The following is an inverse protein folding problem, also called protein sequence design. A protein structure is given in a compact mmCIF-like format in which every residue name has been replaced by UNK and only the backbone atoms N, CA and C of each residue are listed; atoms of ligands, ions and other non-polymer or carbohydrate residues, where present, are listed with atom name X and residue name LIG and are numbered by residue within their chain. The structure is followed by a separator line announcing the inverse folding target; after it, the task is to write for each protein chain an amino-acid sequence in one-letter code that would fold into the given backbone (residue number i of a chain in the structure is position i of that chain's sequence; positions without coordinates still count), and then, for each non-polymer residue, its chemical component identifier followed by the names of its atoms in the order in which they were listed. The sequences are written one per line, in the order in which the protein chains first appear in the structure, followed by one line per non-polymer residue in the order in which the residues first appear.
data_IF_889073182424
#
_entry.id   IF_889073182424
#
_cell.length_a   1.000
_cell.length_b   1.000
_cell.length_c   1.000
_cell.angle_alpha   90.00
_cell.angle_beta   90.00
_cell.angle_gamma   90.00
#
_symmetry.space_group_name_H-M   'P 1'
#
loop_
_entity.id
_entity.type
_entity.pdbx_description
1 polymer ?
#
# COMPACT_ATOMS: atom_id res chain seq x y z
N UNK A 1 -34.79 -9.99 24.98
CA UNK A 1 -33.65 -9.13 24.56
C UNK A 1 -32.98 -9.99 23.90
N UNK A 2 -32.80 -8.94 22.66
CA UNK A 2 -31.84 -9.43 21.71
C UNK A 2 -30.44 -8.97 21.79
N UNK A 3 -29.62 -9.97 21.67
CA UNK A 3 -28.02 -9.35 21.59
C UNK A 3 -27.52 -9.67 20.14
N UNK A 4 -27.50 -8.75 19.66
CA UNK A 4 -26.59 -8.25 18.00
C UNK A 4 -25.09 -8.65 18.74
N UNK A 5 -24.44 -9.50 18.27
CA UNK A 5 -22.90 -9.81 18.52
C UNK A 5 -22.78 -9.17 17.13
N UNK A 6 -22.14 -8.09 17.44
CA UNK A 6 -21.54 -7.79 16.29
C UNK A 6 -20.22 -8.18 16.20
N UNK A 7 -19.97 -8.84 14.66
CA UNK A 7 -18.96 -9.96 14.54
C UNK A 7 -17.98 -8.49 13.77
N UNK A 8 -17.12 -8.31 15.09
CA UNK A 8 -15.92 -6.75 14.70
C UNK A 8 -15.12 -8.29 13.24
N UNK A 9 -15.51 -8.12 12.38
CA UNK A 9 -14.05 -8.39 11.19
C UNK A 9 -12.94 -7.92 11.23
N UNK A 10 -11.97 -8.66 11.81
CA UNK A 10 -10.60 -8.75 11.88
C UNK A 10 -10.25 -9.14 10.66
N UNK A 11 -9.64 -8.00 9.88
CA UNK A 11 -9.56 -7.91 8.46
C UNK A 11 -7.97 -8.28 8.53
N UNK A 12 -7.87 -9.80 8.71
CA UNK A 12 -5.93 -10.29 9.26
C UNK A 12 -6.10 -10.95 7.76
N UNK A 13 -6.80 -10.34 6.64
CA UNK A 13 -5.51 -11.28 5.10
C UNK A 13 -4.38 -10.66 5.37
N UNK A 14 -3.32 -11.46 5.93
CA UNK A 14 -2.51 -11.38 5.93
C UNK A 14 -1.79 -12.63 4.09
N UNK A 15 -2.47 -11.59 3.19
CA UNK A 15 -2.47 -12.45 1.90
C UNK A 15 -0.62 -13.04 1.93
N UNK A 16 -0.88 -14.27 1.00
CA UNK A 16 0.74 -14.49 0.68
C UNK A 16 1.32 -13.87 0.03
N UNK A 17 3.20 -14.10 0.15
CA UNK A 17 3.56 -12.55 -0.80
C UNK A 17 2.87 -12.78 -2.22
N UNK A 18 3.08 -11.37 -2.94
CA UNK A 18 2.30 -11.18 -3.84
C UNK A 18 3.43 -11.89 -5.01
N UNK A 19 2.97 -11.37 -6.74
CA UNK A 19 3.88 -11.53 -7.63
C UNK A 19 4.97 -10.86 -7.59
N UNK A 20 5.42 -10.18 -7.03
CA UNK A 20 6.33 -9.36 -6.86
C UNK A 20 7.36 -9.72 -5.93
N UNK A 21 6.91 -10.78 -4.74
CA UNK A 21 7.45 -11.38 -3.66
C UNK A 21 7.43 -10.43 -2.32
N UNK A 22 6.36 -9.55 -2.55
CA UNK A 22 6.01 -8.61 -1.51
C UNK A 22 4.90 -8.69 -0.04
N UNK A 23 4.54 -7.92 0.42
CA UNK A 23 3.40 -7.67 1.49
C UNK A 23 2.15 -7.49 0.65
N UNK A 24 1.20 -8.12 0.61
CA UNK A 24 0.26 -7.77 -0.10
C UNK A 24 -1.17 -7.00 1.11
N UNK A 25 -1.52 -5.91 0.61
CA UNK A 25 -2.64 -5.51 1.76
C UNK A 25 -3.93 -5.30 0.79
N UNK A 26 -5.55 -5.21 0.86
CA UNK A 26 -6.19 -4.93 -0.05
C UNK A 26 -7.49 -3.95 0.63
N UNK A 27 -7.48 -2.66 -0.35
CA UNK A 27 -8.03 -1.55 0.17
C UNK A 27 -9.28 -0.93 -1.04
N UNK A 28 -10.24 -1.21 -0.60
CA UNK A 28 -11.48 -1.21 -1.48
C UNK A 28 -11.64 -1.60 -2.30
N UNK A 29 -11.36 -3.61 -2.05
CA UNK A 29 -11.31 -4.47 -3.64
C UNK A 29 -9.56 -4.45 -3.90
N UNK A 30 -9.10 -3.17 -4.78
CA UNK A 30 -7.50 -2.93 -5.01
C UNK A 30 -6.57 -3.81 -4.25
N UNK A 31 -5.93 -5.21 -4.34
CA UNK A 31 -4.29 -4.89 -3.74
C UNK A 31 -3.59 -4.64 -4.24
N UNK A 32 -2.56 -4.11 -2.74
CA UNK A 32 -1.74 -3.21 -2.87
C UNK A 32 -0.44 -4.22 -2.00
N UNK A 33 0.49 -4.03 -3.11
CA UNK A 33 1.68 -4.95 -3.20
C UNK A 33 3.02 -4.25 -2.81
N UNK A 34 3.35 -4.19 -1.74
CA UNK A 34 4.57 -3.48 -1.09
C UNK A 34 6.05 -4.64 -1.16
N UNK A 35 7.09 -3.82 -1.94
CA UNK A 35 8.13 -4.29 -2.38
C UNK A 35 9.15 -3.09 -1.87
N UNK A 36 10.23 -3.58 -1.25
CA UNK A 36 11.21 -3.01 -0.86
C UNK A 36 12.58 -3.53 -1.85
N UNK A 37 12.98 -2.79 -2.87
CA UNK A 37 14.05 -2.72 -3.47
C UNK A 37 15.68 -2.30 -3.37
N UNK A 38 16.35 -2.31 -3.31
CA UNK A 38 17.22 -1.58 -2.75
C UNK A 38 17.30 -0.16 -1.59
N UNK A 39 17.49 1.02 -2.60
CA UNK A 39 16.94 1.96 -1.77
C UNK A 39 15.88 3.06 -2.09
N UNK A 40 14.71 1.91 -2.61
CA UNK A 40 13.11 2.08 -3.28
C UNK A 40 11.85 1.66 -2.37
N UNK A 41 11.28 1.75 -2.49
CA UNK A 41 10.03 1.32 -2.04
C UNK A 41 9.29 1.38 -3.15
N UNK A 42 8.38 0.09 -3.54
CA UNK A 42 7.73 0.26 -5.34
C UNK A 42 6.29 -0.26 -4.12
N UNK A 43 5.15 0.56 -4.56
CA UNK A 43 3.30 -0.43 -4.28
C UNK A 43 3.03 -0.51 -5.83
N UNK A 44 2.71 -1.71 -5.97
CA UNK A 44 1.87 -2.28 -7.63
C UNK A 44 0.69 -1.78 -6.84
N UNK A 45 -0.30 -1.65 -7.77
CA UNK A 45 -1.34 -1.48 -7.60
C UNK A 45 -1.89 -2.21 -8.44
N UNK A 46 -3.08 -3.27 -7.80
CA UNK A 46 -4.18 -4.20 -9.07
C UNK A 46 -5.23 -2.99 -8.41
N UNK A 47 -6.45 -3.87 -10.01
CA UNK A 47 -7.66 -3.84 -10.09
C UNK A 47 -8.49 -4.95 -8.74
N UNK A 48 -10.02 -5.44 -8.41
CA UNK A 48 -10.60 -5.93 -7.83
C UNK A 48 -10.45 -7.29 -8.23
N UNK A 49 -10.42 -7.26 -9.88
CA UNK A 49 -9.92 -8.84 -10.49
C UNK A 49 -8.41 -8.98 -10.58
N UNK A 50 -7.56 -8.59 -9.75
CA UNK A 50 -6.00 -9.19 -9.50
C UNK A 50 -5.55 -8.34 -11.02
N UNK A 51 -6.18 -7.87 -12.03
CA UNK A 51 -5.22 -6.95 -13.31
C UNK A 51 -4.59 -5.90 -12.96
N UNK A 52 -3.41 -5.25 -13.65
CA UNK A 52 -2.75 -4.10 -13.12
C UNK A 52 -3.63 -2.67 -13.00
N UNK A 53 -4.10 -2.11 -11.88
CA UNK A 53 -4.46 -1.06 -11.90
C UNK A 53 -3.59 0.72 -12.40
N UNK A 54 -4.01 1.20 -13.50
CA UNK A 54 -3.26 2.24 -14.36
C UNK A 54 -2.65 3.63 -13.09
N UNK A 55 -0.91 3.73 -13.10
CA UNK A 55 -1.21 4.69 -12.27
C UNK A 55 -0.37 6.26 -12.36
N UNK A 56 -1.28 6.27 -13.76
CA UNK A 56 -0.59 7.70 -14.49
C UNK A 56 -1.27 8.77 -13.11
N UNK A 57 -2.54 8.83 -13.39
CA UNK A 57 -3.52 9.56 -12.68
C UNK A 57 -3.24 9.83 -11.32
N UNK A 58 -2.69 8.70 -10.50
CA UNK A 58 -2.77 8.71 -9.23
C UNK A 58 -1.72 9.51 -8.55
N UNK A 59 -1.89 9.86 -7.57
CA UNK A 59 -0.85 10.75 -6.84
C UNK A 59 -0.95 9.71 -5.23
N UNK A 60 -0.27 9.46 -4.70
CA UNK A 60 0.26 8.83 -3.44
C UNK A 60 1.59 9.22 -2.75
N UNK A 61 1.38 8.89 -1.67
CA UNK A 61 2.55 9.44 -0.58
C UNK A 61 3.09 8.14 0.30
N UNK A 62 3.94 7.59 1.14
CA UNK A 62 4.03 6.87 1.92
C UNK A 62 4.87 7.50 3.19
N UNK A 63 4.50 7.38 4.18
CA UNK A 63 4.74 8.14 5.35
C UNK A 63 5.36 6.84 6.53
N UNK A 64 6.51 6.98 6.79
CA UNK A 64 7.53 5.57 7.19
C UNK A 64 8.20 6.44 8.19
N UNK A 65 7.81 5.15 9.32
CA UNK A 65 8.27 5.58 10.90
C UNK A 65 8.88 4.41 11.10
N UNK A 66 10.67 4.56 11.38
CA UNK A 66 11.83 3.78 11.93
C UNK A 66 13.20 4.38 12.20
N UNK A 67 13.27 3.58 12.81
CA UNK A 67 14.16 3.75 14.21
C UNK A 67 13.63 5.13 15.65
N UNK A 68 12.40 5.31 15.41
CA UNK A 68 11.94 6.23 16.15
C UNK A 68 11.89 7.87 15.70
N UNK A 69 12.59 7.69 13.67
CA UNK A 69 12.32 9.07 13.15
C UNK A 69 11.11 8.88 12.10
N UNK A 70 10.35 10.07 11.67
CA UNK A 70 8.82 9.71 10.83
C UNK A 70 9.69 10.56 9.77
N UNK A 71 9.30 10.04 8.89
CA UNK A 71 9.17 10.67 7.17
C UNK A 71 8.37 10.30 6.52
N UNK A 72 7.90 11.25 5.41
CA UNK A 72 7.04 11.06 4.31
C UNK A 72 7.55 11.49 2.80
N UNK A 73 7.74 10.79 2.00
CA UNK A 73 7.90 10.31 1.04
C UNK A 73 7.04 10.78 -0.24
N UNK A 74 6.76 11.46 -0.78
CA UNK A 74 5.86 11.46 -2.21
C UNK A 74 6.40 10.20 -3.23
N UNK A 75 5.54 9.81 -3.42
CA UNK A 75 5.48 8.50 -4.49
C UNK A 75 5.02 9.12 -6.29
N UNK A 76 6.07 8.62 -7.03
CA UNK A 76 6.18 8.60 -8.31
C UNK A 76 5.60 7.82 -9.01
N UNK A 77 4.57 7.78 -10.09
CA UNK A 77 3.79 7.06 -10.51
C UNK A 77 5.15 6.61 -12.01
N UNK A 78 4.75 5.06 -11.96
CA UNK A 78 5.49 4.81 -13.24
C UNK A 78 5.09 3.50 -13.87
N UNK A 79 4.57 3.25 -15.38
CA UNK A 79 4.03 3.02 -16.04
C UNK A 79 3.95 1.02 -15.99
N UNK A 80 3.25 -0.06 -15.73
CA UNK A 80 1.77 0.20 -16.14
C UNK A 80 1.57 0.40 -14.55
N UNK A 81 1.83 0.02 -13.26
CA UNK A 81 1.08 0.24 -12.56
C UNK A 81 1.59 0.58 -11.23
N UNK A 82 2.55 1.02 -11.17
CA UNK A 82 3.99 1.24 -9.98
C UNK A 82 3.47 2.56 -8.79
N UNK A 83 3.90 2.77 -7.94
CA UNK A 83 3.78 3.78 -7.89
C UNK A 83 5.53 4.18 -6.45
N UNK A 84 6.52 4.75 -6.60
CA UNK A 84 8.04 4.47 -6.33
C UNK A 84 7.93 5.62 -5.56
N UNK A 85 8.89 5.43 -4.40
CA UNK A 85 9.34 6.42 -3.22
C UNK A 85 11.15 5.71 -3.35
N UNK A 86 11.99 6.94 -3.59
CA UNK A 86 13.04 7.05 -3.40
C UNK A 86 13.09 7.07 -1.31
N UNK A 87 13.91 6.18 -1.03
CA UNK A 87 14.78 6.21 0.35
C UNK A 87 15.54 6.94 0.60
N UNK A 88 16.02 7.54 1.72
CA UNK A 88 17.62 8.02 1.80
C UNK A 88 18.22 7.42 2.32
N UNK A 89 17.80 6.09 3.29
CA UNK A 89 18.62 5.16 3.38
C UNK A 89 17.64 3.71 3.66
N UNK A 90 18.30 2.10 3.66
CA UNK A 90 17.62 0.92 3.63
C UNK A 90 16.47 1.39 4.71
N UNK A 91 15.15 0.62 4.71
CA UNK A 91 14.44 0.49 5.97
C UNK A 91 15.32 -0.47 6.89
N UNK A 92 15.05 -0.17 7.86
CA UNK A 92 15.46 -1.37 9.12
C UNK A 92 13.92 -2.07 8.98
N UNK A 93 14.81 -3.31 10.06
CA UNK A 93 13.44 -4.53 10.94
C UNK A 93 12.80 -3.52 11.42
N UNK A 94 11.15 -3.75 11.55
CA UNK A 94 10.39 -3.26 12.22
C UNK A 94 9.91 -1.73 11.78
N UNK A 95 10.66 -1.31 10.41
CA UNK A 95 9.85 -0.19 10.21
C UNK A 95 8.49 0.02 9.80
N UNK A 96 7.41 0.92 10.19
CA UNK A 96 5.88 0.81 9.62
C UNK A 96 6.19 1.79 8.63
N UNK A 97 5.26 1.40 7.56
CA UNK A 97 5.09 2.07 6.57
C UNK A 97 3.07 2.69 6.52
N UNK A 98 3.02 3.23 6.37
CA UNK A 98 1.96 3.88 6.03
C UNK A 98 1.53 4.52 4.50
N UNK A 99 0.77 3.61 3.37
CA UNK A 99 0.61 4.16 2.59
C UNK A 99 -0.88 4.66 1.90
N UNK A 100 -0.82 5.84 1.09
CA UNK A 100 -2.25 6.86 0.72
C UNK A 100 -1.84 7.52 -0.75
N UNK A 101 -2.97 6.78 -1.23
CA UNK A 101 -2.91 7.36 -2.56
C UNK A 101 -4.40 7.58 -2.62
N UNK A 102 -4.28 8.65 -3.86
CA UNK A 102 -5.92 9.04 -4.42
C UNK A 102 -6.30 8.87 -5.48
N UNK A 103 -7.05 7.86 -5.96
CA UNK A 103 -8.08 7.64 -7.56
C UNK A 103 -8.79 8.45 -7.88
N UNK A 104 -9.48 8.58 -8.88
CA UNK A 104 -10.29 8.89 -9.87
C UNK A 104 -11.35 7.59 -10.54
N UNK A 105 -12.05 7.11 -10.18
CA UNK A 105 -13.23 5.74 -10.15
C UNK A 105 -14.20 6.15 -11.18
N UNK A 106 -14.45 6.06 -11.82
CA UNK A 106 -16.61 6.09 -12.34
C UNK A 106 -16.80 8.17 -12.19
N UNK A 107 -15.86 8.74 -12.14
CA UNK A 107 -15.55 10.26 -11.79
C UNK A 107 -15.69 10.82 -10.23
N UNK A 108 -15.65 9.04 -9.09
CA UNK A 108 -15.36 9.77 -7.63
C UNK A 108 -14.02 9.52 -7.03
N UNK A 109 -13.83 10.53 -6.68
CA UNK A 109 -12.57 10.38 -5.63
C UNK A 109 -12.48 9.46 -4.65
N UNK A 110 -11.78 8.28 -4.84
CA UNK A 110 -11.54 7.63 -3.75
C UNK A 110 -9.92 7.57 -3.00
N UNK A 111 -9.88 7.11 -2.16
CA UNK A 111 -8.76 7.11 -1.19
C UNK A 111 -8.02 5.51 -0.76
N UNK A 112 -7.01 4.72 -1.54
CA UNK A 112 -6.16 3.70 -1.48
C UNK A 112 -5.28 3.99 0.04
N UNK A 113 -5.59 3.12 1.04
CA UNK A 113 -4.77 3.21 2.43
C UNK A 113 -4.54 1.53 2.39
N UNK A 114 -2.91 1.64 3.03
CA UNK A 114 -2.54 0.33 3.19
C UNK A 114 -1.44 0.65 4.27
N UNK A 115 -0.78 -0.69 5.23
CA UNK A 115 -0.39 -0.49 6.30
C UNK A 115 0.65 -1.71 6.38
N UNK A 116 2.30 -1.48 6.30
CA UNK A 116 3.11 -2.41 6.29
C UNK A 116 3.77 -2.54 7.56
N UNK A 117 4.82 -3.78 7.53
CA UNK A 117 5.68 -3.35 8.83
C UNK A 117 6.96 -4.51 7.78
N UNK A 118 8.09 -4.11 7.98
CA UNK A 118 9.13 -4.92 7.62
C UNK A 118 9.31 -6.10 8.52
N UNK A 119 10.17 -6.80 8.06
CA UNK A 119 10.54 -8.13 9.13
C UNK A 119 12.04 -7.67 10.00
#
# INVERSE_FOLDING_TARGET
MLVVVASLGIANAQAGKGANGGKVAKSQGHPIEFVQKDQQIIFYLGDDDGSPLPTESIRGRATIQDGGKTTTIQLQSSAPNLLIGKLQAPLGSKARIAFSATMVEDGHTHTLTARYVTD
#
